data_IF_178346438003
#
_entry.id   IF_178346438003
#
_cell.length_a   1.000
_cell.length_b   1.000
_cell.length_c   1.000
_cell.angle_alpha   90.00
_cell.angle_beta   90.00
_cell.angle_gamma   90.00
#
_symmetry.space_group_name_H-M   'P 1'
#
loop_
_entity.id
_entity.type
_entity.pdbx_description
1 polymer ?
#
# COMPACT_ATOMS: atom_id res chain seq x y z
N UNK A 1 6.92 16.22 -6.63
CA UNK A 1 5.99 16.68 -7.90
C UNK A 1 4.75 16.48 -7.12
N UNK A 2 4.12 17.65 -6.97
CA UNK A 2 2.84 18.06 -6.26
C UNK A 2 1.98 17.66 -6.92
N UNK A 3 0.95 16.59 -6.18
CA UNK A 3 -0.29 15.97 -7.36
C UNK A 3 -1.35 16.81 -7.07
N UNK A 4 -1.14 18.15 -7.13
CA UNK A 4 -2.28 18.89 -6.64
C UNK A 4 -3.78 19.04 -7.19
N UNK A 5 -3.66 18.29 -8.75
CA UNK A 5 -4.94 18.59 -10.38
C UNK A 5 -6.21 17.36 -9.62
N UNK A 6 -5.54 16.33 -9.57
CA UNK A 6 -6.47 14.82 -9.89
C UNK A 6 -7.25 14.35 -8.90
N UNK A 7 -6.99 14.76 -7.19
CA UNK A 7 -7.67 15.05 -6.22
C UNK A 7 -6.37 13.66 -5.37
N UNK A 8 -7.07 12.70 -4.49
CA UNK A 8 -6.41 11.95 -3.53
C UNK A 8 -6.90 10.73 -3.10
N UNK A 9 -6.18 9.68 -3.12
CA UNK A 9 -6.29 8.03 -2.16
C UNK A 9 -6.04 8.11 -1.42
N UNK A 10 -6.95 8.08 -0.03
CA UNK A 10 -7.37 7.98 1.57
C UNK A 10 -7.43 6.12 1.43
N UNK A 11 -5.91 5.59 2.50
CA UNK A 11 -6.74 4.29 2.92
C UNK A 11 -6.78 4.42 4.41
N UNK A 12 -7.80 3.55 4.87
CA UNK A 12 -8.53 3.57 6.42
C UNK A 12 -8.50 2.24 6.57
N UNK A 13 -7.81 1.73 7.66
CA UNK A 13 -7.03 0.37 8.20
C UNK A 13 -8.23 0.33 9.13
N UNK A 14 -9.07 -1.13 9.44
CA UNK A 14 -9.36 -1.67 10.74
C UNK A 14 -9.00 -1.87 11.89
N UNK A 15 -7.43 -1.80 11.80
CA UNK A 15 -6.96 -1.67 12.88
C UNK A 15 -5.30 -1.27 12.49
N UNK A 16 -4.25 -1.06 13.39
CA UNK A 16 -3.22 -0.70 13.01
C UNK A 16 -2.12 -1.85 13.50
N UNK A 17 -2.41 -2.67 14.25
CA UNK A 17 -1.59 -4.23 14.77
C UNK A 17 -2.08 -5.06 14.39
N UNK A 18 -1.33 -5.87 13.59
CA UNK A 18 -1.77 -6.92 13.26
C UNK A 18 -0.48 -8.32 13.49
N UNK A 19 -0.87 -9.54 13.24
CA UNK A 19 -0.16 -10.54 13.24
C UNK A 19 0.18 -11.43 11.73
N UNK A 20 1.20 -11.73 12.47
CA UNK A 20 1.46 -12.88 10.55
C UNK A 20 0.19 -13.94 10.69
N UNK A 21 0.06 -14.02 9.11
CA UNK A 21 -1.02 -14.37 8.87
C UNK A 21 -2.40 -13.86 9.19
N UNK A 22 -2.22 -13.42 9.85
CA UNK A 22 -3.71 -12.53 10.29
C UNK A 22 -4.02 -11.95 8.78
N UNK A 23 -5.51 -10.94 8.90
CA UNK A 23 -6.59 -10.65 8.07
C UNK A 23 -6.08 -9.10 8.16
N UNK A 24 -5.52 -8.20 7.48
CA UNK A 24 -5.39 -7.15 6.94
C UNK A 24 -6.74 -6.63 6.46
N UNK A 25 -7.76 -5.95 7.04
CA UNK A 25 -9.33 -5.45 6.66
C UNK A 25 -9.20 -3.83 6.20
N UNK A 26 -9.74 -3.20 5.30
CA UNK A 26 -10.10 -1.91 5.42
C UNK A 26 -10.53 -1.57 3.96
N UNK A 27 -10.53 0.36 3.74
CA UNK A 27 -11.14 0.44 2.52
C UNK A 27 -10.15 1.46 1.94
N UNK A 28 -10.38 1.75 0.69
CA UNK A 28 -9.22 2.13 -0.04
C UNK A 28 -10.51 3.34 -0.45
N UNK A 29 -10.19 4.70 -0.14
CA UNK A 29 -11.09 5.82 -0.67
C UNK A 29 -10.49 6.79 -1.77
N UNK A 30 -11.46 6.60 -3.24
CA UNK A 30 -10.78 7.61 -4.40
C UNK A 30 -11.50 8.87 -3.48
N UNK A 31 -10.76 10.07 -3.50
CA UNK A 31 -11.52 11.62 -3.76
C UNK A 31 -11.11 12.03 -4.57
N UNK A 32 -11.58 11.91 -5.97
CA UNK A 32 -11.29 12.62 -7.61
C UNK A 32 -12.07 13.27 -7.89
N UNK A 33 -10.89 15.02 -8.24
CA UNK A 33 -12.00 15.95 -8.72
C UNK A 33 -12.66 15.89 -9.72
N UNK A 34 -12.21 15.03 -11.17
CA UNK A 34 -12.74 14.13 -11.99
C UNK A 34 -12.24 13.44 -12.48
N UNK A 35 -13.45 12.16 -13.41
CA UNK A 35 -13.15 10.84 -13.48
C UNK A 35 -11.64 10.36 -14.18
N UNK A 36 -10.50 9.68 -13.64
CA UNK A 36 -9.27 9.68 -13.88
C UNK A 36 -9.30 8.34 -14.52
N UNK A 37 -8.49 8.53 -15.89
CA UNK A 37 -8.63 6.68 -16.68
C UNK A 37 -7.11 6.66 -16.03
N UNK A 38 -7.70 5.06 -15.41
CA UNK A 38 -6.17 4.24 -14.69
C UNK A 38 -6.50 3.08 -15.45
N UNK A 39 -5.55 1.99 -14.89
CA UNK A 39 -5.62 0.54 -15.44
C UNK A 39 -6.15 -0.46 -13.92
N UNK A 40 -6.46 -0.04 -13.08
CA UNK A 40 -6.58 -0.15 -11.72
C UNK A 40 -6.21 0.33 -10.36
N UNK A 41 -7.18 0.02 -9.44
CA UNK A 41 -6.59 0.05 -8.15
C UNK A 41 -6.39 -1.29 -7.51
N UNK A 42 -5.22 -1.02 -6.60
CA UNK A 42 -4.45 -2.13 -6.33
C UNK A 42 -4.31 -1.10 -4.33
N UNK A 43 -3.88 -2.67 -4.24
CA UNK A 43 -3.18 -2.53 -2.28
C UNK A 43 -2.10 -3.51 -2.34
N UNK A 44 -1.29 -2.97 -1.71
CA UNK A 44 0.21 -3.44 -1.96
C UNK A 44 0.27 -3.59 -0.18
N UNK A 45 0.58 -4.92 0.71
CA UNK A 45 1.32 -4.88 1.88
C UNK A 45 2.89 -5.33 1.64
N UNK A 46 4.02 -4.70 1.86
CA UNK A 46 5.44 -4.95 2.09
C UNK A 46 5.89 -4.81 3.35
N UNK A 47 7.15 -4.65 3.46
CA UNK A 47 7.99 -4.54 4.81
C UNK A 47 9.38 -4.09 4.02
N UNK A 48 9.68 -2.87 4.89
CA UNK A 48 10.98 -2.06 4.39
C UNK A 48 11.92 -2.46 5.29
N UNK A 49 13.05 -3.14 4.91
CA UNK A 49 14.47 -3.12 5.58
C UNK A 49 15.25 -2.00 5.48
N UNK A 50 15.27 -0.91 6.40
CA UNK A 50 16.56 -0.20 6.55
C UNK A 50 17.76 -0.50 6.17
N UNK A 51 18.53 -0.07 5.39
CA UNK A 51 20.25 -1.04 5.18
C UNK A 51 21.01 0.11 6.58
N UNK A 52 21.96 0.08 6.50
CA UNK A 52 22.76 0.46 7.93
C UNK A 52 23.44 1.61 7.34
N UNK A 53 23.68 1.93 6.43
CA UNK A 53 24.58 2.84 5.66
C UNK A 53 23.64 4.35 5.00
N UNK A 54 23.64 5.16 5.41
CA UNK A 54 22.69 6.50 4.70
C UNK A 54 22.57 6.71 3.04
N UNK A 55 23.59 5.75 2.60
CA UNK A 55 23.58 6.10 0.77
C UNK A 55 23.09 4.68 0.28
N UNK A 56 22.83 3.57 1.34
CA UNK A 56 21.76 2.06 0.89
C UNK A 56 20.48 2.93 0.20
N UNK A 57 19.94 1.70 -0.63
CA UNK A 57 18.54 1.78 -0.71
C UNK A 57 17.78 0.77 -0.51
N UNK A 58 16.71 1.04 0.57
CA UNK A 58 15.84 0.33 1.47
C UNK A 58 15.48 -1.09 0.36
N UNK A 59 15.40 -2.10 1.39
CA UNK A 59 15.29 -3.22 0.31
C UNK A 59 13.85 -3.72 0.42
N UNK A 60 12.54 -3.76 -0.14
CA UNK A 60 11.27 -4.36 -0.37
C UNK A 60 11.74 -5.68 0.02
N UNK A 61 11.08 -6.18 1.22
CA UNK A 61 10.85 -7.80 1.95
C UNK A 61 9.41 -8.11 1.50
N UNK A 62 8.80 -9.10 1.31
CA UNK A 62 7.81 -9.66 1.38
C UNK A 62 6.60 -8.74 1.15
N UNK A 63 6.42 -8.69 -0.09
CA UNK A 63 5.77 -8.04 -0.71
C UNK A 63 4.21 -8.39 -0.87
N UNK A 64 3.11 -8.52 -0.86
CA UNK A 64 1.46 -9.29 -0.96
C UNK A 64 1.16 -8.16 -1.81
N UNK A 65 0.44 -8.40 -2.94
CA UNK A 65 -0.49 -7.82 -3.81
C UNK A 65 -1.81 -8.42 -3.76
N UNK A 66 -2.91 -7.09 -4.06
CA UNK A 66 -4.23 -7.42 -3.97
C UNK A 66 -5.13 -6.49 -5.08
N UNK A 67 -5.20 -6.82 -6.59
CA UNK A 67 -5.62 -5.87 -7.40
C UNK A 67 -7.75 -5.62 -6.89
N UNK A 68 -7.84 -4.68 -6.12
CA UNK A 68 -9.41 -4.46 -5.80
C UNK A 68 -10.00 -4.03 -7.29
N UNK A 69 -10.02 -3.59 -8.34
CA UNK A 69 -10.40 -3.28 -9.68
C UNK A 69 -9.26 -3.59 -10.65
N UNK A 70 -9.25 -3.98 -11.83
CA UNK A 70 -8.41 -4.14 -12.65
C UNK A 70 -9.48 -3.61 -13.86
N UNK A 71 -8.53 -3.09 -15.26
CA UNK A 71 -9.29 -2.88 -16.25
C UNK A 71 -9.45 -1.13 -16.74
N UNK A 72 -8.26 -1.08 -18.15
CA UNK A 72 -8.56 0.39 -18.23
C UNK A 72 -10.07 0.68 -18.21
N UNK A 73 -10.25 2.21 -16.92
CA UNK A 73 -11.36 2.70 -17.68
C UNK A 73 -11.51 4.14 -16.77
N UNK A 74 -12.26 4.73 -16.86
CA UNK A 74 -12.16 6.30 -16.15
C UNK A 74 -12.88 5.93 -14.41
N UNK A 75 -11.93 5.95 -13.69
CA UNK A 75 -12.24 5.74 -11.87
C UNK A 75 -12.94 7.08 -11.78
N UNK A 76 -13.92 6.85 -10.95
CA UNK A 76 -14.49 8.52 -10.18
C UNK A 76 -14.17 8.29 -9.30
N UNK A 77 -14.85 9.23 -7.69
CA UNK A 77 -15.10 8.99 -6.43
C UNK A 77 -15.45 7.73 -5.75
N UNK A 78 -14.94 7.15 -5.23
CA UNK A 78 -15.79 5.74 -4.78
C UNK A 78 -14.62 4.64 -3.72
N UNK A 79 -15.35 4.19 -3.28
CA UNK A 79 -14.89 3.18 -2.35
C UNK A 79 -14.56 1.68 -2.48
N UNK A 80 -13.38 1.60 -2.29
CA UNK A 80 -13.24 0.16 -2.65
C UNK A 80 -12.83 -0.82 -0.87
N UNK A 81 -13.49 -1.45 -0.50
CA UNK A 81 -13.21 -2.60 0.69
C UNK A 81 -12.23 -3.61 0.14
N UNK A 82 -11.23 -4.28 1.14
CA UNK A 82 -10.49 -5.07 0.63
C UNK A 82 -10.20 -5.92 1.18
N UNK A 83 -9.21 -6.71 1.63
CA UNK A 83 -9.19 -7.89 2.67
C UNK A 83 -7.46 -8.28 1.86
N UNK A 84 -6.31 -8.60 2.77
CA UNK A 84 -5.40 -8.79 2.30
C UNK A 84 -4.70 -9.89 3.84
N UNK A 85 -4.34 -10.96 3.28
CA UNK A 85 -3.99 -12.18 4.26
C UNK A 85 -2.08 -11.80 3.95
N UNK A 86 -1.64 -11.51 5.49
CA UNK A 86 -0.63 -11.09 6.02
C UNK A 86 0.10 -13.01 5.41
N UNK A 87 1.52 -12.89 4.93
CA UNK A 87 2.31 -14.28 5.47
C UNK A 87 2.73 -14.59 6.36
N UNK A 88 2.84 -15.83 7.05
CA UNK A 88 3.10 -16.19 8.10
C UNK A 88 4.28 -16.20 8.55
N UNK A 89 5.25 -16.13 7.50
CA UNK A 89 6.97 -16.41 7.47
C UNK A 89 7.52 -15.42 6.52
N UNK A 90 7.00 -14.16 7.96
CA UNK A 90 7.65 -12.61 7.92
C UNK A 90 8.86 -12.59 8.57
N UNK A 91 9.77 -12.08 7.87
CA UNK A 91 10.88 -11.28 8.37
C UNK A 91 10.95 -9.80 9.52
N UNK A 92 10.76 -10.15 10.37
CA UNK A 92 10.56 -9.36 11.28
C UNK A 92 11.97 -7.90 11.51
N UNK A 93 12.39 -8.80 11.63
CA UNK A 93 13.79 -7.89 11.57
C UNK A 93 15.09 -8.67 10.35
N UNK A 94 15.83 -7.66 10.71
CA UNK A 94 17.20 -7.48 9.46
C UNK A 94 18.37 -8.41 10.05
N UNK A 95 19.64 -8.88 9.64
CA UNK A 95 20.38 -9.81 10.23
C UNK A 95 21.06 -9.08 11.30
N UNK A 96 20.87 -7.78 11.28
CA UNK A 96 21.62 -7.03 12.85
C UNK A 96 20.87 -6.56 13.80
N UNK A 97 19.74 -7.16 13.49
CA UNK A 97 18.33 -6.89 14.54
C UNK A 97 17.72 -5.62 14.52
N UNK A 98 17.86 -4.97 13.67
CA UNK A 98 16.41 -3.63 13.62
C UNK A 98 15.59 -4.06 12.61
N UNK A 99 14.20 -3.49 13.63
CA UNK A 99 12.60 -4.28 13.18
C UNK A 99 12.76 -3.39 11.64
N UNK A 100 12.38 -4.41 11.10
CA UNK A 100 11.49 -4.51 9.53
C UNK A 100 10.53 -3.60 9.59
N UNK A 101 9.91 -2.35 8.99
CA UNK A 101 8.85 -1.64 8.63
C UNK A 101 7.95 -2.41 8.04
N UNK A 102 6.53 -2.46 8.34
CA UNK A 102 5.59 -2.61 7.70
C UNK A 102 4.83 -1.62 7.26
N UNK A 103 3.97 -1.55 5.85
CA UNK A 103 3.11 -0.60 5.22
C UNK A 103 2.39 -1.45 4.13
N UNK A 104 1.13 -0.35 4.12
CA UNK A 104 -0.32 -1.06 3.17
C UNK A 104 0.11 0.07 2.39
N UNK A 105 -0.45 -0.22 1.04
CA UNK A 105 0.54 0.99 0.29
C UNK A 105 -0.93 0.72 -0.64
N UNK A 106 -2.15 1.80 -1.16
CA UNK A 106 -3.03 1.62 -2.20
C UNK A 106 -2.58 2.64 -3.02
N UNK A 107 -2.44 2.08 -4.21
CA UNK A 107 -1.87 2.81 -5.65
C UNK A 107 -3.40 2.64 -6.86
N UNK A 108 -3.62 3.89 -7.03
CA UNK A 108 -4.44 4.03 -8.85
C UNK A 108 -3.41 3.98 -9.77
N UNK A 109 -3.18 3.36 -10.27
CA UNK A 109 -2.25 3.08 -11.61
C UNK A 109 -2.72 4.05 -12.40
N UNK A 110 -2.21 5.02 -13.01
CA UNK A 110 -2.66 6.09 -13.94
C UNK A 110 -1.20 6.18 -14.54
N UNK A 111 -1.40 5.79 -16.19
CA UNK A 111 -0.11 5.99 -17.22
C UNK A 111 0.15 7.15 -17.17
N UNK A 112 1.89 7.05 -16.57
CA UNK A 112 2.24 8.63 -16.36
C UNK A 112 2.64 8.54 -14.96
N UNK A 113 1.40 8.84 -14.47
CA UNK A 113 1.41 9.37 -13.20
C UNK A 113 0.57 8.11 -12.13
N UNK A 114 1.11 7.95 -10.78
CA UNK A 114 0.61 7.14 -9.99
C UNK A 114 -0.23 8.07 -8.64
N UNK A 115 -1.54 7.53 -8.17
CA UNK A 115 -2.09 8.51 -7.18
C UNK A 115 -1.98 7.36 -6.23
N UNK A 116 -0.96 7.51 -5.19
CA UNK A 116 -0.66 6.68 -3.86
C UNK A 116 -0.76 6.87 -2.15
N UNK A 117 -0.98 6.04 -1.76
CA UNK A 117 -1.39 6.31 -0.60
C UNK A 117 -1.17 5.09 0.47
N UNK A 118 0.14 5.44 1.82
CA UNK A 118 0.60 4.59 2.23
C UNK A 118 0.49 4.75 3.91
N UNK A 119 0.32 3.93 4.67
CA UNK A 119 0.72 3.29 5.60
C UNK A 119 1.42 2.70 6.42
N UNK A 120 1.72 3.04 7.70
CA UNK A 120 3.19 2.33 8.07
C UNK A 120 2.23 1.54 9.47
N UNK A 121 2.34 0.14 9.59
CA UNK A 121 1.30 -1.06 10.25
C UNK A 121 2.59 -1.48 11.41
N UNK A 122 2.05 -1.91 12.21
CA UNK A 122 2.92 -2.45 13.06
C UNK A 122 2.17 -3.84 13.03
N UNK A 123 3.55 -4.76 13.16
CA UNK A 123 3.35 -6.32 13.24
C UNK A 123 3.81 -6.95 14.06
N UNK A 124 3.20 -7.61 15.51
CA UNK A 124 3.60 -8.25 16.30
C UNK A 124 3.40 -9.72 16.91
#
# INVERSE_FOLDING_TARGET
MFNIGLGRIELELDKERYQPGSEVKGRVVLKLKEPVPARGVRVEFFGVKKPLEEDDIGEDVNEVRVDLELGEKNYTSKSYDFKLRIPLDLELENEDGEPTKWYVKATLDKPGLDLNNELEVEIT
#
